data_IF_587955867638
#
_entry.id   IF_587955867638
#
_cell.length_a   1.000
_cell.length_b   1.000
_cell.length_c   1.000
_cell.angle_alpha   90.00
_cell.angle_beta   90.00
_cell.angle_gamma   90.00
#
_symmetry.space_group_name_H-M   'P 1'
#
loop_
_entity.id
_entity.type
_entity.pdbx_description
1 polymer ?
#
# COMPACT_ATOMS: atom_id res chain seq x y z
N UNK A 1 10.89 -27.03 -67.69
CA UNK A 1 10.33 -25.73 -67.51
C UNK A 1 9.79 -25.55 -66.21
N UNK A 2 8.12 -25.83 -67.21
CA UNK A 2 6.99 -25.56 -65.77
C UNK A 2 6.66 -26.68 -64.66
N UNK A 3 7.46 -27.22 -64.89
CA UNK A 3 7.48 -28.29 -63.31
C UNK A 3 8.74 -27.64 -62.14
N UNK A 4 9.77 -26.30 -62.89
CA UNK A 4 10.58 -26.59 -61.76
C UNK A 4 10.04 -25.00 -61.23
N UNK A 5 9.38 -24.06 -62.12
CA UNK A 5 8.93 -22.77 -61.56
C UNK A 5 7.79 -23.24 -60.36
N UNK A 6 6.38 -24.51 -61.20
CA UNK A 6 5.52 -24.69 -60.01
C UNK A 6 6.26 -25.08 -58.27
N UNK A 7 7.59 -26.15 -58.85
CA UNK A 7 7.84 -26.68 -57.10
C UNK A 7 8.66 -25.30 -56.50
N UNK A 8 9.10 -24.13 -57.19
CA UNK A 8 9.57 -22.91 -56.62
C UNK A 8 8.66 -21.97 -55.92
N UNK A 9 7.26 -21.95 -56.54
CA UNK A 9 5.82 -21.23 -55.69
C UNK A 9 5.30 -22.60 -54.95
N UNK A 10 5.12 -23.08 -54.95
CA UNK A 10 4.76 -24.25 -53.57
C UNK A 10 5.67 -23.88 -52.53
N UNK A 11 7.26 -23.92 -52.82
CA UNK A 11 8.44 -23.52 -51.36
C UNK A 11 8.34 -22.07 -50.95
N UNK A 12 7.84 -21.13 -51.98
CA UNK A 12 7.52 -19.79 -51.37
C UNK A 12 6.63 -19.95 -50.44
N UNK A 13 5.08 -20.32 -51.28
CA UNK A 13 4.18 -20.18 -50.39
C UNK A 13 4.31 -21.12 -49.56
N UNK A 14 5.04 -22.23 -49.04
CA UNK A 14 5.73 -22.69 -47.80
C UNK A 14 6.39 -21.98 -46.82
N UNK A 15 7.20 -21.31 -47.25
CA UNK A 15 7.85 -20.74 -46.74
C UNK A 15 7.25 -18.97 -45.81
N UNK A 16 6.28 -18.53 -46.93
CA UNK A 16 5.46 -17.06 -46.35
C UNK A 16 4.33 -17.76 -45.32
N UNK A 17 3.90 -19.14 -45.21
CA UNK A 17 2.67 -19.78 -44.54
C UNK A 17 4.06 -20.36 -43.12
N UNK A 18 5.10 -20.73 -43.26
CA UNK A 18 5.72 -21.08 -42.05
C UNK A 18 5.99 -19.67 -41.34
N UNK A 19 6.31 -18.49 -42.25
CA UNK A 19 6.56 -17.42 -41.50
C UNK A 19 5.43 -16.63 -40.40
N UNK A 20 4.43 -16.70 -41.76
CA UNK A 20 2.98 -16.57 -40.99
C UNK A 20 2.87 -16.83 -39.43
N UNK A 21 2.93 -18.13 -39.61
CA UNK A 21 2.74 -18.76 -38.13
C UNK A 21 3.84 -18.26 -37.21
N UNK A 22 5.05 -18.21 -37.29
CA UNK A 22 5.76 -17.09 -36.20
C UNK A 22 5.32 -16.02 -35.71
N UNK A 23 4.32 -15.07 -36.83
CA UNK A 23 3.87 -13.89 -36.49
C UNK A 23 2.48 -14.41 -36.12
N UNK A 24 2.37 -15.47 -35.62
CA UNK A 24 0.76 -15.49 -35.00
C UNK A 24 0.96 -15.92 -33.97
N UNK A 25 2.07 -16.72 -33.10
CA UNK A 25 2.21 -16.89 -31.75
C UNK A 25 2.26 -14.93 -31.05
N UNK A 26 0.54 -14.81 -31.06
CA UNK A 26 0.64 -13.68 -29.62
C UNK A 26 0.93 -14.67 -28.58
N UNK A 27 2.34 -15.16 -28.05
CA UNK A 27 2.25 -15.40 -26.84
C UNK A 27 1.33 -14.71 -26.48
N UNK A 28 0.21 -15.69 -25.32
CA UNK A 28 -0.58 -14.81 -24.35
C UNK A 28 0.21 -14.43 -23.21
N UNK A 29 1.35 -13.69 -22.80
CA UNK A 29 2.37 -13.68 -21.85
C UNK A 29 1.33 -13.54 -20.32
N UNK A 30 1.11 -14.83 -20.29
CA UNK A 30 -0.01 -14.62 -19.30
C UNK A 30 1.21 -14.43 -17.52
N UNK A 31 0.52 -13.85 -16.98
CA UNK A 31 1.37 -12.93 -15.54
C UNK A 31 0.74 -14.04 -14.09
N UNK A 32 1.14 -14.97 -14.01
CA UNK A 32 1.18 -15.91 -13.05
C UNK A 32 1.37 -15.24 -11.60
N UNK A 33 0.93 -15.24 -10.20
CA UNK A 33 0.83 -14.39 -9.47
C UNK A 33 2.12 -14.86 -8.94
N UNK A 34 2.90 -13.77 -7.95
CA UNK A 34 4.30 -13.92 -7.51
C UNK A 34 4.19 -14.57 -6.21
N UNK A 35 4.71 -15.11 -5.53
CA UNK A 35 4.95 -15.21 -3.67
C UNK A 35 5.86 -14.72 -2.97
N UNK A 36 6.08 -13.97 -1.84
CA UNK A 36 7.51 -13.73 -1.05
C UNK A 36 7.48 -13.95 0.58
N UNK A 37 7.81 -14.88 1.11
CA UNK A 37 7.66 -15.09 2.49
C UNK A 37 5.97 -15.18 3.02
N UNK A 38 5.75 -13.78 4.24
CA UNK A 38 4.50 -14.19 4.74
C UNK A 38 3.45 -13.64 3.65
N UNK A 39 3.65 -13.06 2.21
CA UNK A 39 2.47 -12.69 1.24
C UNK A 39 3.03 -13.91 0.01
N UNK A 40 1.73 -14.58 0.22
CA UNK A 40 1.49 -15.78 -0.83
C UNK A 40 1.08 -15.80 -1.53
N UNK A 41 0.75 -13.84 -2.44
CA UNK A 41 -0.28 -13.71 -3.52
C UNK A 41 0.42 -12.55 -3.98
N UNK A 42 0.95 -12.09 -4.74
CA UNK A 42 1.75 -11.04 -5.16
C UNK A 42 1.16 -10.86 -6.57
N UNK A 43 0.01 -9.98 -7.18
CA UNK A 43 -0.60 -10.21 -8.42
C UNK A 43 -0.58 -8.56 -8.80
N UNK A 44 -1.07 -7.96 -10.14
CA UNK A 44 -1.22 -6.71 -10.63
C UNK A 44 -2.34 -5.90 -9.62
N UNK A 45 -2.54 -4.90 -8.94
CA UNK A 45 -0.91 -4.38 -9.43
C UNK A 45 0.83 -4.17 -9.07
N UNK A 46 0.80 -5.08 -8.01
CA UNK A 46 1.82 -5.41 -7.59
C UNK A 46 2.88 -6.10 -8.54
N UNK A 47 4.07 -5.90 -8.14
CA UNK A 47 4.91 -7.00 -8.55
C UNK A 47 6.66 -7.11 -8.20
N UNK A 48 6.99 -8.21 -7.87
CA UNK A 48 8.64 -8.42 -7.85
C UNK A 48 9.51 -7.67 -8.61
N UNK A 49 10.27 -7.07 -8.16
CA UNK A 49 11.55 -6.45 -9.18
C UNK A 49 11.77 -7.95 -10.22
N UNK A 50 12.21 -9.11 -9.82
CA UNK A 50 12.34 -9.98 -10.55
C UNK A 50 11.45 -10.49 -11.39
N UNK A 51 9.81 -9.86 -11.48
CA UNK A 51 9.07 -10.18 -12.13
C UNK A 51 9.00 -9.82 -13.17
N UNK A 52 8.74 -9.92 -14.99
CA UNK A 52 8.62 -9.67 -16.21
C UNK A 52 7.94 -8.57 -16.34
N UNK A 53 8.86 -7.77 -17.33
CA UNK A 53 8.90 -6.39 -17.03
C UNK A 53 6.98 -6.08 -17.51
N UNK A 54 6.57 -7.15 -18.21
CA UNK A 54 4.92 -6.31 -18.50
C UNK A 54 4.05 -6.84 -17.99
N UNK A 55 4.30 -7.56 -15.85
CA UNK A 55 3.60 -8.12 -15.13
C UNK A 55 3.66 -6.98 -13.85
N UNK A 56 2.44 -6.48 -13.51
CA UNK A 56 2.20 -5.47 -12.55
C UNK A 56 2.82 -4.33 -13.31
N UNK A 57 2.58 -3.02 -12.33
CA UNK A 57 2.46 -1.60 -12.32
C UNK A 57 3.88 -1.42 -11.98
N UNK A 58 4.93 -0.95 -12.25
CA UNK A 58 6.34 -0.35 -12.02
C UNK A 58 5.93 0.69 -10.46
N UNK A 59 4.93 1.49 -10.63
CA UNK A 59 4.91 2.26 -9.34
C UNK A 59 4.27 1.30 -8.12
N UNK A 60 4.59 -0.22 -7.96
CA UNK A 60 3.87 -0.55 -6.95
C UNK A 60 4.49 -1.91 -7.12
N UNK A 61 5.90 -1.41 -7.27
CA UNK A 61 6.77 -2.59 -7.21
C UNK A 61 7.83 -2.92 -5.75
N UNK A 62 7.76 -4.61 -5.38
CA UNK A 62 8.20 -4.83 -4.11
C UNK A 62 9.31 -5.40 -4.32
N UNK A 63 10.11 -5.64 -3.63
CA UNK A 63 11.27 -6.38 -3.36
C UNK A 63 11.49 -7.36 -2.09
N UNK A 64 11.49 -8.86 -2.86
CA UNK A 64 11.87 -9.59 -2.03
C UNK A 64 13.20 -10.20 -1.37
N UNK A 65 13.60 -9.82 0.08
CA UNK A 65 15.09 -9.90 0.41
C UNK A 65 14.69 -11.22 1.39
N UNK A 66 15.68 -12.43 1.76
CA UNK A 66 15.35 -13.13 2.81
C UNK A 66 14.46 -13.41 2.81
N UNK A 67 13.21 -14.25 2.15
CA UNK A 67 11.73 -14.00 2.44
C UNK A 67 10.82 -13.33 3.25
N UNK A 68 11.51 -11.98 2.83
CA UNK A 68 10.74 -10.70 3.19
C UNK A 68 10.55 -9.68 2.08
N UNK A 69 9.23 -9.55 1.73
CA UNK A 69 8.48 -8.96 1.35
C UNK A 69 8.68 -7.65 2.04
N UNK A 70 9.56 -5.97 0.90
CA UNK A 70 9.45 -4.89 1.50
C UNK A 70 8.91 -3.97 0.20
N UNK A 71 8.53 -2.61 0.36
CA UNK A 71 8.39 -1.98 -0.22
C UNK A 71 9.04 -0.63 0.19
N UNK A 72 9.48 0.68 -1.11
CA UNK A 72 10.21 1.45 -0.85
C UNK A 72 9.76 2.76 -0.47
N UNK A 73 9.02 3.91 0.56
CA UNK A 73 8.61 4.95 0.38
C UNK A 73 9.78 6.28 0.68
N UNK A 74 9.99 7.21 -0.14
CA UNK A 74 10.69 8.21 0.13
C UNK A 74 12.11 7.62 0.21
N UNK A 75 12.75 6.67 -0.36
CA UNK A 75 14.10 6.14 -0.05
C UNK A 75 13.89 5.39 1.32
N UNK A 76 13.04 5.67 2.25
CA UNK A 76 13.33 4.49 3.15
C UNK A 76 12.27 3.31 3.13
N UNK A 77 12.65 2.09 3.68
CA UNK A 77 12.17 0.42 3.30
C UNK A 77 11.20 0.35 4.60
N UNK A 78 10.25 -0.35 4.28
CA UNK A 78 9.19 -0.89 4.72
C UNK A 78 8.87 -2.48 4.59
N UNK A 79 8.45 -3.27 5.90
CA UNK A 79 8.36 -4.68 5.78
C UNK A 79 6.90 -4.51 5.01
N UNK A 80 6.73 -5.39 4.18
CA UNK A 80 5.11 -5.99 3.64
C UNK A 80 4.41 -6.59 4.65
N UNK A 81 3.40 -6.63 5.75
CA UNK A 81 2.94 -7.45 6.32
C UNK A 81 1.48 -8.25 6.14
N UNK A 82 0.64 -7.27 5.58
CA UNK A 82 -0.23 -7.73 4.76
C UNK A 82 -0.40 -6.87 3.50
N UNK A 83 -0.89 -7.82 1.77
CA UNK A 83 -1.74 -7.10 1.04
C UNK A 83 -3.27 -7.38 0.76
N UNK A 84 -4.32 -6.63 1.32
CA UNK A 84 -5.90 -6.50 0.95
C UNK A 84 -6.55 -6.37 -0.51
N UNK A 85 -6.57 -7.05 -1.33
CA UNK A 85 -7.21 -6.59 -2.82
C UNK A 85 -8.54 -6.31 -2.66
N UNK A 86 -9.01 -6.73 -1.80
CA UNK A 86 -10.65 -6.48 -1.14
C UNK A 86 -10.55 -4.86 -1.05
N UNK A 87 -9.90 -4.82 -0.19
CA UNK A 87 -10.15 -3.30 0.29
C UNK A 87 -9.13 -2.24 0.03
N UNK A 88 -8.07 -2.87 -0.96
CA UNK A 88 -7.23 -2.06 -1.88
C UNK A 88 -6.33 -1.33 -0.89
N UNK A 89 -5.65 -2.12 -0.03
CA UNK A 89 -4.74 -1.70 0.96
C UNK A 89 -3.60 -2.47 1.43
N UNK A 90 -2.43 -2.18 1.53
CA UNK A 90 -0.94 -2.42 1.74
C UNK A 90 -1.18 -1.90 3.54
N UNK A 91 -0.58 -3.09 4.66
CA UNK A 91 -0.11 -2.85 5.92
C UNK A 91 1.27 -2.88 5.33
N UNK A 92 2.16 -1.54 6.42
CA UNK A 92 3.32 -1.48 6.09
C UNK A 92 3.63 -1.61 7.65
N UNK A 93 5.18 -1.68 8.09
CA UNK A 93 6.19 -1.40 9.25
C UNK A 93 7.30 -0.91 8.67
N UNK A 94 7.66 0.18 9.31
CA UNK A 94 9.27 0.57 9.45
C UNK A 94 10.18 -0.15 9.52
N UNK A 95 10.72 -0.50 8.48
CA UNK A 95 12.45 -1.69 8.56
C UNK A 95 12.79 -1.42 9.77
N UNK A 96 13.23 -0.34 10.17
CA UNK A 96 14.07 0.08 11.52
C UNK A 96 13.62 -0.13 13.02
N UNK A 97 12.03 -0.54 13.16
CA UNK A 97 11.28 -0.77 13.94
C UNK A 97 11.89 -2.51 14.86
N UNK A 98 12.32 -2.35 15.29
CA UNK A 98 12.79 -4.22 16.30
C UNK A 98 11.82 -4.41 16.97
N UNK A 99 12.04 -5.56 17.50
CA UNK A 99 10.71 -5.97 18.73
C UNK A 99 11.32 -6.25 20.17
N UNK A 100 11.98 -4.84 20.27
CA UNK A 100 12.54 -4.35 21.58
C UNK A 100 11.57 -3.24 21.86
N UNK A 101 11.49 -2.84 23.27
CA UNK A 101 10.29 -1.93 23.64
C UNK A 101 10.33 -0.30 23.71
N UNK A 102 11.86 -0.26 22.58
CA UNK A 102 12.03 1.26 22.59
C UNK A 102 12.39 1.08 21.21
N UNK A 103 12.15 0.77 20.02
CA UNK A 103 12.42 1.11 19.06
C UNK A 103 11.62 1.78 17.98
N UNK A 104 11.93 2.91 17.56
CA UNK A 104 11.16 4.02 16.85
C UNK A 104 11.60 4.27 15.61
N UNK A 105 10.47 4.72 14.82
CA UNK A 105 10.61 4.74 13.16
C UNK A 105 11.79 6.02 13.37
N UNK A 106 12.81 6.52 12.74
CA UNK A 106 13.51 7.25 12.11
C UNK A 106 13.10 8.76 11.42
N UNK A 107 12.19 8.27 10.75
CA UNK A 107 11.84 9.30 9.62
C UNK A 107 10.45 9.51 9.82
N UNK A 108 10.06 10.53 9.34
CA UNK A 108 8.75 11.11 9.44
C UNK A 108 7.98 10.65 8.20
N UNK A 109 7.11 9.88 8.06
CA UNK A 109 5.96 9.55 6.97
C UNK A 109 4.24 9.69 7.62
N UNK A 110 3.64 10.60 6.72
CA UNK A 110 2.28 11.06 7.52
C UNK A 110 1.38 11.62 6.13
N UNK A 111 0.33 11.29 6.69
CA UNK A 111 -0.64 11.55 5.47
C UNK A 111 -0.30 12.78 4.53
N UNK A 112 0.50 14.09 4.33
CA UNK A 112 1.19 14.79 4.12
C UNK A 112 2.38 14.48 3.21
N UNK A 113 2.70 13.26 2.91
CA UNK A 113 3.78 12.78 1.89
C UNK A 113 3.07 12.02 1.04
N UNK A 114 2.09 12.15 0.74
CA UNK A 114 1.06 10.99 -0.12
C UNK A 114 0.26 12.07 -0.64
N UNK A 115 0.64 12.76 -1.83
CA UNK A 115 0.23 13.68 -2.88
C UNK A 115 -0.80 12.89 -3.73
N UNK A 116 -1.87 13.39 -4.51
CA UNK A 116 -2.45 13.30 -5.46
C UNK A 116 -2.02 12.33 -6.70
N UNK A 117 -0.15 12.49 -6.71
CA UNK A 117 0.23 11.87 -8.19
C UNK A 117 0.78 10.66 -7.25
N UNK A 118 0.67 10.53 -5.78
CA UNK A 118 1.44 9.18 -5.92
C UNK A 118 0.56 8.04 -5.65
N UNK A 119 1.23 7.04 -6.10
CA UNK A 119 0.89 5.53 -5.97
C UNK A 119 -0.03 5.28 -4.93
N UNK A 120 0.31 5.47 -3.79
CA UNK A 120 -0.55 4.65 -2.48
C UNK A 120 -1.01 6.59 -1.93
N UNK A 121 -2.16 6.27 -1.07
CA UNK A 121 -2.87 7.16 -0.49
C UNK A 121 -3.03 6.71 0.94
N UNK A 122 -3.15 7.78 1.62
CA UNK A 122 -4.03 7.52 3.04
C UNK A 122 -5.24 7.83 2.64
N UNK A 123 -6.08 6.81 3.12
CA UNK A 123 -7.44 7.02 3.03
C UNK A 123 -8.21 8.24 4.13
N UNK A 124 -8.73 8.99 3.30
CA UNK A 124 -9.47 10.66 4.60
C UNK A 124 -10.60 9.95 4.94
N UNK A 125 -11.13 10.37 5.94
CA UNK A 125 -12.91 10.23 6.45
C UNK A 125 -13.19 11.68 5.18
N UNK A 126 -14.14 11.17 4.26
CA UNK A 126 -14.97 12.08 3.41
C UNK A 126 -16.34 12.45 4.28
N UNK A 127 -16.46 13.79 4.36
CA UNK A 127 -18.06 14.77 5.32
C UNK A 127 -18.97 13.51 5.00
N UNK A 128 -19.29 12.72 4.01
CA UNK A 128 -20.12 11.58 3.55
C UNK A 128 -20.30 10.35 3.93
N UNK A 129 -19.06 10.20 4.14
CA UNK A 129 -18.62 8.31 5.05
C UNK A 129 -18.59 8.81 6.39
N UNK A 130 -18.95 7.89 7.10
CA UNK A 130 -18.83 7.89 8.92
C UNK A 130 -16.95 8.37 9.32
N UNK A 131 -16.43 8.43 10.51
CA UNK A 131 -14.84 8.24 10.31
C UNK A 131 -14.09 7.41 10.25
N UNK A 132 -14.11 6.39 9.10
CA UNK A 132 -12.99 5.44 8.80
C UNK A 132 -12.00 6.00 8.20
N UNK A 133 -11.25 6.21 9.37
CA UNK A 133 -10.12 6.04 9.00
C UNK A 133 -9.28 4.97 9.18
N UNK A 134 -8.72 4.74 8.53
CA UNK A 134 -7.72 3.72 8.41
C UNK A 134 -5.96 3.89 9.21
N UNK A 135 -5.89 5.27 9.10
CA UNK A 135 -4.77 5.27 10.25
C UNK A 135 -4.52 6.24 11.33
N UNK A 136 -4.01 6.35 12.16
CA UNK A 136 -4.11 6.94 13.54
C UNK A 136 -2.64 7.54 13.43
N UNK A 137 -2.33 8.98 13.43
CA UNK A 137 -1.16 9.73 13.31
C UNK A 137 -0.56 9.16 14.83
N UNK A 138 0.53 9.58 14.89
CA UNK A 138 1.35 9.15 16.44
C UNK A 138 2.93 10.68 16.17
N UNK A 139 2.40 11.39 16.63
CA UNK A 139 3.76 12.51 17.05
C UNK A 139 4.38 11.92 18.43
N UNK A 140 5.72 12.59 17.91
CA UNK A 140 7.06 12.20 18.87
C UNK A 140 7.41 13.84 18.76
N UNK A 141 7.82 14.36 19.94
CA UNK A 141 8.08 15.86 20.14
C UNK A 141 8.71 16.07 21.28
N UNK A 142 9.39 17.08 21.07
CA UNK A 142 10.95 17.60 22.83
C UNK A 142 10.79 18.79 22.93
N UNK A 143 11.28 18.76 24.14
CA UNK A 143 10.76 20.45 25.07
C UNK A 143 11.59 20.25 25.99
N UNK A 144 12.30 21.96 26.10
CA UNK A 144 13.59 22.20 27.15
C UNK A 144 13.15 22.24 28.25
N UNK A 145 11.61 21.83 28.92
CA UNK A 145 11.06 21.94 30.12
C UNK A 145 9.79 21.23 30.04
N UNK A 146 9.77 20.65 31.27
CA UNK A 146 8.87 19.17 31.42
C UNK A 146 7.44 20.13 30.74
N UNK A 147 6.30 19.26 30.75
CA UNK A 147 5.11 19.63 30.23
C UNK A 147 4.28 18.87 31.04
N UNK A 148 3.42 19.39 31.74
CA UNK A 148 2.35 19.01 32.52
C UNK A 148 1.01 18.53 31.87
N UNK A 149 1.11 18.19 30.68
CA UNK A 149 -0.12 18.13 29.87
C UNK A 149 -0.51 16.79 29.51
N UNK A 150 -1.66 16.34 30.26
CA UNK A 150 -2.41 14.95 29.52
C UNK A 150 -2.89 15.84 27.87
N UNK A 151 -2.78 15.21 26.85
CA UNK A 151 -2.91 13.27 26.59
C UNK A 151 -1.03 13.08 26.36
N UNK A 152 0.19 13.97 26.58
CA UNK A 152 1.37 13.26 26.15
C UNK A 152 1.81 12.30 27.48
N UNK A 153 2.60 11.51 26.93
CA UNK A 153 3.41 10.45 27.25
C UNK A 153 4.72 11.22 27.69
N UNK A 154 4.96 10.46 28.15
CA UNK A 154 6.75 10.86 28.86
C UNK A 154 7.83 9.65 28.28
N UNK A 155 8.72 9.59 27.69
CA UNK A 155 8.99 8.39 26.75
C UNK A 155 10.70 8.36 27.48
N UNK A 156 11.03 9.29 28.81
CA UNK A 156 12.27 9.17 29.12
C UNK A 156 12.88 8.03 29.50
N UNK A 157 12.04 7.01 30.04
CA UNK A 157 12.27 5.30 30.49
C UNK A 157 13.24 4.54 28.79
N UNK A 158 12.93 5.31 27.99
CA UNK A 158 14.03 4.80 26.40
C UNK A 158 15.52 5.98 26.30
N UNK A 159 15.76 5.87 27.17
CA UNK A 159 17.21 6.70 27.56
C UNK A 159 17.37 7.79 26.23
N UNK A 160 16.35 8.58 25.70
CA UNK A 160 16.42 8.99 24.26
C UNK A 160 16.94 8.93 23.73
N UNK A 161 16.78 7.37 22.74
CA UNK A 161 17.15 6.38 21.75
C UNK A 161 16.33 7.27 20.68
N UNK A 162 15.70 7.93 20.43
CA UNK A 162 15.26 9.00 19.93
C UNK A 162 16.22 9.71 18.74
N UNK A 163 17.47 9.90 19.45
CA UNK A 163 18.53 10.78 18.70
C UNK A 163 20.01 9.65 18.63
N UNK A 164 19.90 8.59 18.41
CA UNK A 164 20.83 7.43 18.42
C UNK A 164 21.65 7.75 16.82
N UNK A 165 21.46 8.38 16.11
CA UNK A 165 22.15 8.68 15.07
C UNK A 165 22.02 10.57 15.02
N UNK A 166 23.47 10.69 14.85
CA UNK A 166 24.44 11.75 14.67
C UNK A 166 24.12 12.83 15.50
N UNK A 167 23.56 13.01 16.44
CA UNK A 167 23.83 13.97 17.51
C UNK A 167 24.78 13.96 18.08
N UNK A 168 25.97 15.09 17.94
CA UNK A 168 27.06 15.46 19.40
C UNK A 168 26.23 15.62 20.47
N UNK A 169 26.76 15.08 21.50
CA UNK A 169 26.33 15.22 23.22
C UNK A 169 26.13 16.78 22.70
N UNK A 170 24.53 17.07 23.04
CA UNK A 170 24.63 18.56 23.56
C UNK A 170 24.28 18.06 25.21
N UNK A 171 24.28 19.20 25.78
CA UNK A 171 24.44 19.01 27.49
C UNK A 171 22.87 19.25 28.00
N UNK A 172 22.12 19.79 27.14
CA UNK A 172 20.60 20.03 27.45
C UNK A 172 19.74 18.64 27.47
N UNK A 173 19.25 18.11 28.55
CA UNK A 173 18.57 16.81 28.20
C UNK A 173 17.27 17.51 28.17
N UNK A 174 16.20 17.09 26.70
CA UNK A 174 15.12 17.81 26.09
C UNK A 174 14.17 16.63 26.95
N UNK A 175 13.01 16.96 27.28
CA UNK A 175 11.96 15.53 27.77
C UNK A 175 11.29 15.41 26.49
N UNK A 176 11.55 14.73 25.76
CA UNK A 176 10.44 13.54 24.95
C UNK A 176 9.49 13.59 25.13
N UNK A 177 7.83 13.41 24.06
CA UNK A 177 6.75 13.04 24.25
C UNK A 177 6.39 12.31 23.19
N UNK A 178 5.30 11.54 23.63
CA UNK A 178 4.81 11.43 22.44
C UNK A 178 3.10 11.41 22.71
N UNK A 179 2.54 11.29 21.44
CA UNK A 179 0.91 11.45 21.55
C UNK A 179 0.00 10.83 20.13
N UNK A 180 -0.51 10.19 20.38
CA UNK A 180 -1.52 9.55 19.66
C UNK A 180 -2.70 10.55 19.21
N UNK A 181 -3.16 10.49 18.04
CA UNK A 181 -4.35 11.41 17.22
C UNK A 181 -3.75 12.35 16.99
N UNK A 182 -4.47 13.43 16.53
CA UNK A 182 -4.63 14.75 16.47
C UNK A 182 -3.59 15.72 17.47
N UNK A 183 -2.67 16.46 16.88
CA UNK A 183 -2.16 17.69 17.32
C UNK A 183 -2.93 18.76 17.30
N UNK A 184 -3.30 19.49 18.00
CA UNK A 184 -3.83 21.17 17.77
C UNK A 184 -2.21 21.61 17.92
N UNK A 185 -2.31 22.82 17.28
CA UNK A 185 -1.40 24.31 17.51
C UNK A 185 -1.92 24.30 19.07
N UNK A 186 -2.62 24.30 19.76
CA UNK A 186 -2.63 24.98 21.23
C UNK A 186 -2.23 23.56 22.12
N UNK A 187 -2.09 23.15 21.54
CA UNK A 187 -1.08 21.21 22.44
C UNK A 187 0.49 21.31 22.25
N UNK A 188 1.13 22.24 21.53
CA UNK A 188 2.51 22.56 21.66
C UNK A 188 2.76 23.82 22.10
N UNK A 189 3.50 23.89 23.17
CA UNK A 189 4.14 24.60 24.19
C UNK A 189 5.24 25.35 23.37
N UNK A 190 5.20 26.81 24.19
CA UNK A 190 6.47 27.50 23.71
C UNK A 190 7.63 26.59 23.64
N UNK A 191 8.68 26.86 22.47
CA UNK A 191 9.78 25.97 22.45
C UNK A 191 10.02 24.52 22.28
N UNK A 192 8.88 24.20 21.98
CA UNK A 192 8.80 22.58 22.18
C UNK A 192 9.20 22.54 20.36
N UNK A 193 9.59 21.42 20.06
CA UNK A 193 9.35 20.96 18.89
C UNK A 193 8.71 19.72 18.52
N UNK A 194 8.29 19.58 17.14
CA UNK A 194 7.88 18.13 16.48
C UNK A 194 8.68 17.28 15.87
N UNK A 195 9.37 16.52 16.76
CA UNK A 195 10.59 15.98 16.02
C UNK A 195 9.75 14.77 15.15
N UNK A 196 9.07 14.15 14.77
CA UNK A 196 8.18 12.97 13.74
C UNK A 196 7.27 12.83 14.09
N UNK A 197 6.71 12.57 13.18
CA UNK A 197 5.02 12.27 13.39
C UNK A 197 5.05 10.74 12.04
N UNK A 198 4.32 10.12 12.83
CA UNK A 198 4.70 8.71 11.86
C UNK A 198 2.99 7.86 11.59
N UNK A 199 2.30 6.95 11.32
CA UNK A 199 1.21 6.63 11.48
C UNK A 199 0.85 5.33 11.78
N UNK A 200 -0.15 4.82 12.48
CA UNK A 200 -0.29 3.27 12.58
C UNK A 200 -1.96 2.99 12.38
N UNK A 201 -1.94 2.17 11.91
CA UNK A 201 -3.68 1.07 11.61
C UNK A 201 -4.25 0.67 12.91
N UNK A 202 -3.50 0.49 13.94
CA UNK A 202 -4.09 -0.05 14.77
C UNK A 202 -5.23 0.63 15.46
N UNK A 203 -6.13 -0.15 15.77
CA UNK A 203 -7.31 -0.27 16.29
C UNK A 203 -7.72 -0.03 18.03
N UNK A 204 -7.18 1.45 18.20
CA UNK A 204 -7.33 1.42 19.79
C UNK A 204 -8.35 1.77 19.97
N UNK A 205 -8.81 1.56 21.50
CA UNK A 205 -10.11 1.10 22.43
C UNK A 205 -10.07 2.88 22.95
N UNK A 206 -9.01 3.46 23.40
CA UNK A 206 -9.24 4.66 23.82
C UNK A 206 -8.01 5.22 23.77
N UNK A 207 -8.26 6.09 22.88
CA UNK A 207 -6.95 7.20 22.46
C UNK A 207 -6.39 8.31 23.38
N UNK A 208 -7.08 8.33 24.29
CA UNK A 208 -6.46 9.50 25.84
C UNK A 208 -5.95 9.04 26.59
N UNK A 209 -5.82 7.43 26.44
CA UNK A 209 -5.54 6.26 27.86
C UNK A 209 -4.96 5.55 26.88
N UNK A 210 -3.50 5.92 26.91
CA UNK A 210 -2.51 4.61 26.28
C UNK A 210 -1.67 4.48 26.72
N UNK A 211 -0.65 3.27 26.86
CA UNK A 211 0.39 3.05 27.43
C UNK A 211 1.68 3.53 26.79
N UNK A 212 2.68 3.50 26.86
CA UNK A 212 4.14 3.25 26.46
C UNK A 212 4.60 2.09 25.26
N UNK A 213 3.91 0.89 25.90
CA UNK A 213 3.68 -0.62 25.51
C UNK A 213 2.55 -0.54 24.19
N UNK A 214 1.77 0.15 24.37
CA UNK A 214 0.52 0.01 23.68
C UNK A 214 1.15 0.84 22.05
N UNK A 215 0.96 1.83 22.55
CA UNK A 215 2.25 2.99 21.44
C UNK A 215 3.03 1.54 20.27
N UNK A 216 4.35 1.16 21.25
CA UNK A 216 5.28 0.33 20.53
C UNK A 216 4.28 -0.68 20.00
N UNK A 217 3.65 -1.39 20.21
CA UNK A 217 2.71 -2.68 19.76
C UNK A 217 2.46 -2.03 18.37
N UNK A 218 1.66 -0.97 18.60
CA UNK A 218 0.58 -0.19 17.33
C UNK A 218 2.07 0.16 15.95
N UNK A 219 3.58 0.40 16.85
CA UNK A 219 4.24 0.78 15.81
C UNK A 219 5.03 -0.53 14.84
N UNK A 220 4.77 -1.61 15.47
CA UNK A 220 5.27 -3.14 14.98
C UNK A 220 3.63 -3.49 14.54
N UNK A 221 2.65 -2.98 14.44
CA UNK A 221 1.49 -3.37 13.60
C UNK A 221 1.82 -2.84 12.46
N UNK A 222 2.07 -1.59 12.45
CA UNK A 222 2.07 -1.03 11.09
C UNK A 222 1.06 0.12 10.85
N UNK A 223 1.14 0.69 9.32
CA UNK A 223 0.02 1.80 9.29
C UNK A 223 -0.59 1.29 7.62
N UNK A 224 -1.24 1.13 6.98
CA UNK A 224 -2.19 1.12 6.04
C UNK A 224 -2.36 2.23 4.87
N UNK A 225 -1.83 1.93 3.30
CA UNK A 225 -2.05 2.80 2.38
C UNK A 225 -3.20 2.04 1.18
N UNK A 226 -3.70 3.03 0.75
CA UNK A 226 -4.70 2.57 -0.17
C UNK A 226 -3.90 2.80 -1.70
N UNK A 227 -4.09 1.61 -2.26
CA UNK A 227 -3.56 1.52 -4.07
C UNK A 227 -4.87 1.89 -4.36
N UNK A 228 -6.05 2.38 -4.51
CA UNK A 228 -7.05 2.80 -5.61
C UNK A 228 -6.65 3.58 -6.51
N UNK A 229 -5.21 4.28 -6.42
CA UNK A 229 -5.26 5.13 -7.48
C UNK A 229 -5.09 4.46 -8.31
N UNK A 230 -4.76 2.91 -8.43
CA UNK A 230 -4.37 2.46 -9.85
C UNK A 230 -5.83 2.22 -10.34
N UNK A 231 -6.70 2.58 -9.84
CA UNK A 231 -7.93 2.06 -10.36
C UNK A 231 -8.49 3.65 -11.39
N UNK A 232 -8.10 5.11 -10.68
CA UNK A 232 -8.03 5.99 -11.17
C UNK A 232 -7.29 6.17 -12.52
N UNK A 233 -5.85 5.42 -12.43
CA UNK A 233 -5.08 5.49 -13.45
C UNK A 233 -5.61 4.93 -14.96
N UNK A 234 -6.20 3.53 -14.62
CA UNK A 234 -6.70 2.82 -15.37
C UNK A 234 -7.88 3.20 -16.17
N UNK A 235 -8.84 3.55 -15.28
CA UNK A 235 -9.87 4.59 -15.90
C UNK A 235 -9.42 5.79 -16.63
N UNK A 236 -8.73 6.36 -16.35
CA UNK A 236 -8.25 7.49 -16.96
C UNK A 236 -7.66 6.75 -18.49
N UNK A 237 -6.47 5.95 -18.79
CA UNK A 237 -6.20 5.70 -19.76
C UNK A 237 -7.26 4.97 -20.53
N UNK A 238 -8.55 4.36 -20.13
CA UNK A 238 -9.01 3.40 -20.75
C UNK A 238 -10.64 4.40 -21.37
N UNK A 239 -10.58 5.79 -20.48
CA UNK A 239 -11.72 6.62 -21.05
C UNK A 239 -13.08 5.67 -20.65
N UNK A 240 -13.34 5.32 -19.79
CA UNK A 240 -14.27 4.56 -19.54
C UNK A 240 -13.93 3.50 -17.83
N UNK A 241 -14.89 3.83 -17.13
CA UNK A 241 -14.88 3.28 -15.59
C UNK A 241 -16.45 2.77 -15.29
N UNK A 242 -16.57 1.72 -15.51
CA UNK A 242 -17.64 1.03 -14.60
C UNK A 242 -17.71 0.55 -13.41
N UNK A 243 -17.23 1.59 -12.18
CA UNK A 243 -17.30 1.80 -11.09
C UNK A 243 -18.34 1.48 -10.20
N UNK A 244 -18.76 0.21 -10.01
CA UNK A 244 -20.15 -0.14 -9.32
C UNK A 244 -20.01 0.49 -8.06
N UNK A 245 -21.25 1.32 -8.13
CA UNK A 245 -21.56 2.32 -6.85
C UNK A 245 -23.13 1.46 -6.80
N UNK A 246 -22.98 1.30 -5.60
CA UNK A 246 -25.08 0.63 -5.24
C UNK A 246 -25.22 2.01 -4.51
N UNK A 247 -27.00 2.63 -5.00
CA UNK A 247 -27.27 3.86 -4.02
C UNK A 247 -28.24 3.18 -3.08
N UNK A 248 -27.82 3.57 -1.85
CA UNK A 248 -28.94 3.15 -0.85
C UNK A 248 -28.92 4.40 0.38
N UNK A 249 -30.13 4.70 0.32
CA UNK A 249 -30.38 5.92 1.48
C UNK A 249 -29.72 7.56 1.10
N UNK A 250 -29.99 7.65 -0.62
CA UNK A 250 -28.89 9.30 -0.69
C UNK A 250 -28.24 8.92 -1.44
N UNK A 251 -26.99 8.26 -1.10
CA UNK A 251 -25.56 7.69 -0.89
C UNK A 251 -25.22 7.05 -2.09
N UNK A 252 -24.08 6.99 -2.45
CA UNK A 252 -23.16 5.79 -3.61
C UNK A 252 -22.38 5.46 -2.46
N UNK A 253 -22.54 3.97 -2.01
CA UNK A 253 -21.76 2.98 -1.81
C UNK A 253 -20.57 1.82 -2.77
N UNK A 254 -19.58 2.26 -2.76
CA UNK A 254 -18.37 1.51 -3.05
C UNK A 254 -19.08 0.10 -2.60
N UNK A 255 -19.20 -0.46 -4.14
CA UNK A 255 -19.34 -2.35 -4.17
C UNK A 255 -18.60 -2.98 -3.87
N UNK A 256 -17.68 -3.51 -2.49
CA UNK A 256 -16.93 -4.28 -2.15
C UNK A 256 -16.81 -5.42 -1.73
N UNK A 257 -17.86 -6.23 -2.32
CA UNK A 257 -18.37 -8.00 -1.82
C UNK A 257 -18.19 -9.07 -2.95
N UNK A 258 -17.78 -10.34 -2.72
CA UNK A 258 -18.01 -11.42 -3.37
C UNK A 258 -17.39 -11.19 -5.08
N UNK A 259 -16.81 -11.91 -5.38
CA UNK A 259 -16.12 -12.56 -6.52
C UNK A 259 -16.52 -14.02 -6.11
N UNK A 260 -17.81 -14.17 -7.03
CA UNK A 260 -17.60 -16.35 -6.57
C UNK A 260 -16.71 -16.24 -7.64
N UNK A 261 -15.29 -17.04 -7.80
CA UNK A 261 -14.76 -17.99 -9.12
C UNK A 261 -15.38 -19.26 -9.35
N UNK A 262 -16.49 -19.02 -10.37
CA UNK A 262 -16.80 -20.56 -11.05
C UNK A 262 -15.74 -20.86 -11.93
N UNK A 263 -14.92 -21.73 -11.37
CA UNK A 263 -13.66 -22.47 -12.39
C UNK A 263 -15.00 -23.13 -13.06
N UNK A 264 -14.95 -22.91 -13.89
CA UNK A 264 -15.18 -23.75 -15.72
C UNK A 264 -14.10 -23.55 -16.51
N UNK A 265 -13.62 -24.39 -17.03
CA UNK A 265 -11.99 -25.16 -17.19
C UNK A 265 -11.20 -24.02 -18.66
N UNK A 266 -12.24 -23.11 -18.92
CA UNK A 266 -10.54 -22.01 -19.88
C UNK A 266 -11.09 -20.80 -19.54
N UNK A 267 -11.74 -20.12 -18.72
CA UNK A 267 -12.16 -18.61 -18.69
C UNK A 267 -12.05 -18.32 -16.83
N UNK A 268 -11.81 -17.15 -16.35
CA UNK A 268 -12.66 -16.70 -15.34
C UNK A 268 -13.55 -15.52 -15.48
N UNK A 269 -14.50 -15.76 -14.57
CA UNK A 269 -15.60 -14.83 -15.00
C UNK A 269 -15.69 -14.50 -13.52
N UNK A 270 -15.61 -12.79 -13.45
CA UNK A 270 -16.10 -12.02 -12.83
C UNK A 270 -17.51 -11.49 -12.53
N UNK A 271 -19.03 -12.29 -12.04
CA UNK A 271 -20.07 -11.97 -11.80
C UNK A 271 -20.20 -11.27 -10.89
N UNK A 272 -20.73 -9.78 -10.94
CA UNK A 272 -21.11 -8.69 -10.25
C UNK A 272 -22.70 -8.49 -10.60
N UNK A 273 -23.25 -9.19 -8.95
CA UNK A 273 -24.78 -8.79 -8.50
C UNK A 273 -25.56 -7.57 -8.50
N UNK A 274 -26.02 -7.29 -9.41
CA UNK A 274 -26.72 -5.55 -9.09
C UNK A 274 -27.88 -6.02 -9.46
N UNK A 275 -29.00 -5.63 -8.40
CA UNK A 275 -30.26 -5.55 -8.61
C UNK A 275 -31.33 -6.52 -9.63
N UNK A 276 -30.88 -7.77 -9.06
CA UNK A 276 -31.47 -8.77 -10.04
C UNK A 276 -31.00 -8.87 -11.46
N UNK A 277 -30.05 -8.52 -12.18
CA UNK A 277 -29.06 -8.66 -13.28
C UNK A 277 -28.16 -8.85 -13.11
N UNK A 278 -27.75 -10.02 -13.52
CA UNK A 278 -26.18 -10.49 -13.97
C UNK A 278 -25.52 -10.27 -15.15
N UNK A 279 -24.61 -9.40 -14.47
CA UNK A 279 -23.49 -8.77 -15.35
C UNK A 279 -22.53 -9.72 -16.12
N UNK A 280 -22.13 -10.04 -16.87
CA UNK A 280 -20.71 -11.28 -16.97
C UNK A 280 -19.15 -9.97 -17.71
N UNK A 281 -18.05 -10.40 -17.04
CA UNK A 281 -17.16 -9.82 -17.32
C UNK A 281 -16.10 -10.82 -17.50
N UNK A 282 -15.41 -10.47 -18.56
CA UNK A 282 -14.22 -11.33 -19.33
C UNK A 282 -13.37 -10.75 -18.33
N UNK A 283 -12.62 -11.80 -17.64
CA UNK A 283 -10.96 -11.31 -17.14
C UNK A 283 -10.03 -12.24 -17.59
N UNK A 284 -9.26 -11.48 -18.73
CA UNK A 284 -8.40 -12.08 -18.78
C UNK A 284 -6.71 -12.31 -18.35
#
# INVERSE_FOLDING_TARGET
>A
MLRETFLLECLSALIIVQLLQISSASHNIQCNSSACGKIPIISYPFRLKEDPQHCGDSSYELVCENNTASLYLNSNKYHVQAIDYLNLTIRLVDAAIKNDSCSFPQYSLSQYNFDNNYPYRVRKSTKSEGPFRLNWPITFMSCPYPVNSSPFLETSHCDNRFYASNASYSSTRRYTYVKVGYLYVSDVRDMCSIDLIVMTSWPFKDVNNISLSEIHGSLIYGFELSWYAVKIKYCRKNKSCKLCYSFRNGNYHLCGKMINFLSSNHAAFCICYCGGSILYFHVF
#
